data_IF_422078906775
#
_entry.id   IF_422078906775
#
_cell.length_a   1.000
_cell.length_b   1.000
_cell.length_c   1.000
_cell.angle_alpha   90.00
_cell.angle_beta   90.00
_cell.angle_gamma   90.00
#
_symmetry.space_group_name_H-M   'P 1'
#
loop_
_entity.id
_entity.type
_entity.pdbx_description
1 polymer ?
#
# COMPACT_ATOMS: atom_id res chain seq x y z
N UNK A 1 -12.03 38.60 -0.05
CA UNK A 1 -11.55 38.09 0.83
C UNK A 1 -10.43 37.89 0.02
N UNK A 2 -9.11 37.74 0.32
CA UNK A 2 -7.84 37.30 0.20
C UNK A 2 -7.57 36.87 0.83
N UNK A 3 -7.87 35.29 0.97
CA UNK A 3 -7.46 33.87 1.49
C UNK A 3 -5.90 33.44 1.81
N UNK A 4 -5.57 34.23 3.15
CA UNK A 4 -4.10 34.51 3.18
C UNK A 4 -3.87 32.38 3.02
N UNK A 5 -3.05 32.48 1.95
CA UNK A 5 -2.58 30.96 1.92
C UNK A 5 -1.06 31.11 2.69
N UNK A 6 -1.61 30.02 3.53
CA UNK A 6 -0.28 29.75 4.39
C UNK A 6 0.35 28.86 3.70
N UNK A 7 1.52 29.01 3.78
CA UNK A 7 2.70 28.20 2.76
C UNK A 7 2.36 26.72 3.48
N UNK A 8 2.01 25.24 2.57
CA UNK A 8 2.19 24.10 3.06
C UNK A 8 3.24 24.02 3.84
N UNK A 9 3.04 23.05 4.64
CA UNK A 9 4.30 22.71 5.68
C UNK A 9 5.04 21.59 5.20
N UNK A 10 4.36 21.12 3.78
CA UNK A 10 5.06 19.78 3.04
C UNK A 10 4.92 20.69 1.59
N UNK A 11 6.22 19.82 0.63
CA UNK A 11 6.37 19.93 -0.80
C UNK A 11 5.87 19.12 -1.24
N UNK A 12 5.39 18.09 -0.84
CA UNK A 12 4.84 17.07 -1.69
C UNK A 12 3.62 16.23 -1.22
N UNK A 13 2.81 16.14 -2.21
CA UNK A 13 1.44 15.21 -1.75
C UNK A 13 1.61 13.94 -2.69
N UNK A 14 1.20 12.56 -1.48
CA UNK A 14 1.49 11.64 -2.08
C UNK A 14 0.44 10.80 -2.01
N UNK A 15 -0.44 10.28 -3.08
CA UNK A 15 -2.20 9.81 -2.35
C UNK A 15 -1.94 8.23 -3.29
N UNK A 16 -2.10 7.08 -2.09
CA UNK A 16 -1.73 5.81 -2.42
C UNK A 16 -3.57 5.52 -2.56
N UNK A 17 -4.15 4.81 -3.60
CA UNK A 17 -5.19 4.39 -3.91
C UNK A 17 -4.78 3.02 -3.43
N UNK A 18 -5.46 2.35 -2.29
CA UNK A 18 -5.07 1.23 -1.96
C UNK A 18 -6.14 0.16 -2.39
N UNK A 19 -6.49 -0.38 -3.64
CA UNK A 19 -7.83 -0.88 -4.16
C UNK A 19 -8.07 -2.56 -3.33
N UNK A 20 -8.93 -3.17 -3.89
CA UNK A 20 -9.17 -4.62 -3.38
C UNK A 20 -8.35 -5.22 -4.34
N UNK A 21 -8.24 -5.35 -5.82
CA UNK A 21 -7.75 -5.85 -6.52
C UNK A 21 -6.58 -5.35 -6.83
N UNK A 22 -6.09 -4.26 -7.18
CA UNK A 22 -4.97 -4.01 -7.72
C UNK A 22 -5.14 -1.91 -6.56
N UNK A 23 -4.04 -2.02 -6.45
CA UNK A 23 -3.05 -0.86 -5.72
C UNK A 23 -2.13 0.06 -6.27
N UNK A 24 -1.89 1.13 -5.96
CA UNK A 24 -1.01 2.07 -6.63
C UNK A 24 -0.47 2.98 -6.07
N UNK A 25 -0.04 4.22 -6.36
CA UNK A 25 -0.06 5.56 -5.94
C UNK A 25 0.39 6.61 -7.25
N UNK A 26 -0.25 8.16 -6.61
CA UNK A 26 0.52 9.10 -7.90
C UNK A 26 1.22 10.13 -6.40
N UNK A 27 1.72 10.88 -7.22
CA UNK A 27 2.40 12.36 -6.20
C UNK A 27 2.52 13.70 -7.09
N UNK A 28 2.62 14.45 -6.61
CA UNK A 28 2.45 16.09 -7.25
C UNK A 28 3.53 17.07 -5.95
N UNK A 29 4.65 17.54 -6.67
CA UNK A 29 4.98 19.00 -5.74
C UNK A 29 3.79 19.53 -5.65
N UNK A 30 3.95 20.48 -4.10
CA UNK A 30 3.29 21.92 -3.90
C UNK A 30 3.79 22.73 -4.76
N UNK A 31 4.91 22.71 -5.35
CA UNK A 31 5.30 23.93 -6.38
C UNK A 31 4.59 23.87 -7.76
N UNK A 32 4.09 22.92 -8.68
CA UNK A 32 3.18 22.51 -9.19
C UNK A 32 2.44 21.51 -9.10
N UNK A 33 0.73 21.40 -8.82
CA UNK A 33 0.30 20.50 -8.41
C UNK A 33 -0.51 19.85 -9.11
N UNK A 34 -0.73 20.53 -10.27
CA UNK A 34 -1.35 20.06 -11.89
C UNK A 34 0.01 19.04 -12.58
N UNK A 35 0.92 19.09 -12.16
CA UNK A 35 2.19 18.09 -12.36
C UNK A 35 1.79 16.72 -12.30
N UNK A 36 0.62 15.64 -12.33
CA UNK A 36 0.52 14.36 -11.22
C UNK A 36 1.64 13.52 -11.66
N UNK A 37 2.24 12.80 -11.49
CA UNK A 37 3.41 11.95 -11.67
C UNK A 37 2.57 10.24 -10.88
N UNK A 38 1.45 9.67 -12.19
CA UNK A 38 1.34 8.41 -11.39
C UNK A 38 2.75 7.68 -11.54
N UNK A 39 2.72 6.33 -10.60
CA UNK A 39 3.56 5.67 -10.53
C UNK A 39 3.34 4.18 -11.97
N UNK A 40 4.34 3.82 -12.95
CA UNK A 40 3.92 2.62 -13.85
C UNK A 40 5.04 1.77 -13.78
N UNK A 41 6.51 1.92 -12.79
CA UNK A 41 7.41 0.53 -13.16
C UNK A 41 6.96 -0.08 -11.63
N UNK A 42 6.70 -0.96 -12.21
CA UNK A 42 6.40 -2.07 -10.82
C UNK A 42 7.23 -3.37 -11.28
N UNK A 43 8.26 -3.89 -10.23
CA UNK A 43 8.52 -4.97 -10.11
C UNK A 43 8.17 -6.02 -10.53
N UNK A 44 8.59 -6.80 -10.98
CA UNK A 44 7.54 -8.57 -11.60
C UNK A 44 5.85 -7.94 -12.67
N UNK A 45 6.14 -6.51 -13.32
CA UNK A 45 5.65 -6.25 -14.35
C UNK A 45 6.31 -6.69 -15.38
N UNK A 46 5.03 -7.04 -16.21
CA UNK A 46 5.22 -6.88 -17.85
C UNK A 46 6.17 -5.91 -19.25
N UNK A 47 7.84 -6.29 -19.11
CA UNK A 47 8.15 -4.90 -19.26
C UNK A 47 7.38 -4.40 -21.00
N UNK A 48 7.50 -3.01 -20.88
CA UNK A 48 6.51 -2.76 -21.88
C UNK A 48 5.13 -2.31 -21.66
N UNK A 49 4.72 -2.58 -20.50
CA UNK A 49 3.16 -2.17 -20.33
C UNK A 49 3.47 -1.78 -18.98
N UNK A 50 3.00 -0.48 -19.38
CA UNK A 50 2.69 0.73 -18.24
C UNK A 50 1.12 0.53 -17.59
N UNK A 51 1.64 -0.20 -16.53
CA UNK A 51 0.77 -0.64 -15.82
C UNK A 51 0.72 0.50 -14.22
N UNK A 52 -0.52 1.34 -14.01
CA UNK A 52 -0.76 2.13 -13.58
C UNK A 52 -0.80 1.96 -11.86
N UNK A 53 -0.77 0.74 -12.01
CA UNK A 53 -1.00 -0.57 -10.32
C UNK A 53 -0.45 -1.93 -10.42
N UNK A 54 0.19 -2.48 -9.24
CA UNK A 54 -0.09 -3.54 -9.02
C UNK A 54 -0.83 -4.35 -8.30
N UNK A 55 -1.16 -6.04 -8.51
CA UNK A 55 -2.17 -6.85 -7.65
C UNK A 55 -1.43 -6.32 -5.86
N UNK A 56 -3.16 -6.36 -5.55
CA UNK A 56 -3.13 -5.90 -4.04
C UNK A 56 -2.68 -7.82 -3.67
N UNK A 57 -1.98 -7.86 -3.25
CA UNK A 57 -0.81 -9.43 -3.13
C UNK A 57 0.01 -9.45 -2.09
N UNK A 58 0.11 -9.35 -0.96
CA UNK A 58 1.34 -9.60 -0.12
C UNK A 58 1.85 -10.80 0.01
N UNK A 59 3.14 -11.07 0.37
CA UNK A 59 3.55 -12.72 0.71
C UNK A 59 4.67 -11.92 1.83
N UNK A 60 4.47 -13.14 2.90
CA UNK A 60 5.24 -12.82 4.06
C UNK A 60 5.89 -14.46 4.34
N UNK A 61 7.02 -14.29 4.74
CA UNK A 61 7.92 -15.90 5.14
C UNK A 61 7.24 -16.28 6.11
N UNK A 62 7.64 -17.48 6.14
CA UNK A 62 7.22 -18.09 7.18
C UNK A 62 6.74 -17.74 8.60
N UNK A 63 8.34 -16.53 8.76
CA UNK A 63 8.46 -16.19 10.14
C UNK A 63 7.23 -15.19 10.33
N UNK A 64 6.30 -14.37 9.42
CA UNK A 64 5.90 -13.39 9.17
C UNK A 64 6.16 -12.34 8.82
N UNK A 65 7.55 -12.20 8.22
CA UNK A 65 8.50 -10.91 7.74
C UNK A 65 7.97 -10.63 6.19
N UNK A 66 8.04 -9.35 6.55
CA UNK A 66 7.74 -8.98 4.52
C UNK A 66 8.62 -9.45 4.32
N UNK A 67 8.67 -10.45 2.66
CA UNK A 67 8.81 -10.56 1.64
C UNK A 67 8.75 -9.76 0.44
N UNK A 68 7.73 -9.50 -0.15
CA UNK A 68 7.35 -8.66 -1.35
C UNK A 68 5.95 -8.35 -1.63
N UNK A 69 5.55 -7.81 -2.22
CA UNK A 69 4.42 -7.40 -2.82
C UNK A 69 4.14 -7.28 -3.78
N UNK A 70 2.47 -7.31 -4.27
CA UNK A 70 2.55 -7.04 -6.10
C UNK A 70 2.42 -8.29 -6.84
N UNK A 71 2.91 -8.03 -8.23
CA UNK A 71 3.11 -8.84 -9.13
C UNK A 71 4.19 -9.60 -8.33
N UNK A 72 5.30 -9.49 -7.87
CA UNK A 72 6.85 -9.74 -7.15
C UNK A 72 6.15 -11.10 -6.04
N UNK A 73 5.00 -10.55 -5.19
CA UNK A 73 4.31 -11.45 -4.36
C UNK A 73 3.62 -12.62 -4.93
N UNK A 74 3.03 -12.65 -5.97
CA UNK A 74 2.10 -13.11 -6.69
C UNK A 74 3.00 -14.44 -7.29
N UNK A 75 3.37 -13.84 -8.08
CA UNK A 75 4.72 -15.01 -9.03
C UNK A 75 5.93 -15.34 -8.56
N UNK A 76 6.46 -15.14 -7.37
CA UNK A 76 7.21 -15.96 -6.55
C UNK A 76 6.32 -16.92 -5.94
N UNK A 77 5.01 -16.78 -5.36
CA UNK A 77 4.15 -17.93 -4.65
C UNK A 77 4.12 -18.92 -5.27
N UNK A 78 3.62 -18.53 -6.67
CA UNK A 78 3.06 -19.34 -7.56
C UNK A 78 4.32 -20.50 -7.96
N UNK A 79 5.72 -19.67 -7.97
CA UNK A 79 6.97 -20.39 -8.42
C UNK A 79 7.37 -21.70 -7.25
N UNK A 80 6.57 -21.56 -5.74
CA UNK A 80 7.10 -21.92 -5.35
C UNK A 80 7.02 -23.33 -5.11
N UNK A 81 7.43 -24.63 -4.43
CA UNK A 81 7.22 -25.72 -4.40
C UNK A 81 5.75 -25.81 -3.85
N UNK A 82 4.94 -26.84 -3.98
CA UNK A 82 3.94 -26.80 -3.05
C UNK A 82 3.93 -27.35 -1.29
N UNK A 83 4.93 -27.88 -1.09
CA UNK A 83 5.77 -28.16 0.38
C UNK A 83 5.81 -26.93 0.91
N UNK A 84 6.76 -25.92 0.25
CA UNK A 84 7.16 -25.02 0.76
C UNK A 84 6.01 -23.71 0.69
N UNK A 85 5.42 -23.95 -0.52
CA UNK A 85 4.13 -22.60 -0.26
C UNK A 85 2.99 -23.05 0.99
N UNK A 86 2.96 -24.02 1.66
CA UNK A 86 2.53 -24.37 2.70
C UNK A 86 2.91 -23.57 3.70
N UNK A 87 3.83 -23.39 3.84
CA UNK A 87 4.53 -22.51 5.16
C UNK A 87 4.34 -21.21 4.98
N UNK A 88 4.54 -20.74 3.69
CA UNK A 88 4.89 -18.79 3.48
C UNK A 88 3.09 -18.60 3.95
N UNK A 89 3.12 -16.94 3.93
CA UNK A 89 1.85 -16.51 4.04
C UNK A 89 1.41 -15.94 3.00
N UNK A 90 0.59 -16.42 2.06
CA UNK A 90 0.17 -15.46 0.68
C UNK A 90 -1.22 -14.67 1.02
N UNK A 91 -1.00 -13.41 0.59
CA UNK A 91 -2.61 -13.02 1.39
C UNK A 91 -2.96 -11.86 -0.36
N UNK A 92 -4.52 -12.23 -0.90
CA UNK A 92 -5.55 -11.63 -2.22
C UNK A 92 -6.51 -10.89 -1.53
N UNK A 93 -6.54 -10.28 -1.86
CA UNK A 93 -8.39 -9.10 -1.83
C UNK A 93 -8.62 -9.26 -0.23
N UNK A 94 -7.55 -9.05 0.62
CA UNK A 94 -7.74 -9.19 1.84
C UNK A 94 -8.57 -7.81 2.37
N UNK A 95 -8.08 -6.53 0.97
CA UNK A 95 -9.03 -5.61 1.72
C UNK A 95 -10.40 -5.99 2.09
N UNK A 96 -11.28 -6.61 1.36
CA UNK A 96 -12.36 -6.87 1.67
C UNK A 96 -12.92 -7.15 2.72
N UNK A 97 -12.04 -8.33 3.53
CA UNK A 97 -12.31 -8.79 4.94
C UNK A 97 -12.47 -7.19 5.68
N UNK A 98 -12.30 -6.65 5.78
CA UNK A 98 -12.32 -5.67 6.63
C UNK A 98 -13.73 -4.39 6.69
N UNK A 99 -14.50 -4.39 5.37
CA UNK A 99 -15.32 -4.26 4.89
C UNK A 99 -16.17 -5.18 4.96
N UNK A 100 -16.58 -6.63 5.27
CA UNK A 100 -17.53 -7.71 5.28
C UNK A 100 -17.69 -8.04 6.82
N UNK A 101 -16.83 -7.63 7.51
CA UNK A 101 -16.47 -8.18 8.97
C UNK A 101 -17.09 -7.13 9.64
N UNK A 102 -18.32 -7.51 10.34
CA UNK A 102 -19.51 -6.32 11.13
C UNK A 102 -18.51 -6.18 11.89
N UNK A 103 -18.17 -6.81 13.18
CA UNK A 103 -17.30 -6.72 14.21
C UNK A 103 -15.74 -6.33 13.70
N UNK A 104 -15.58 -5.59 13.67
CA UNK A 104 -14.14 -4.88 13.19
C UNK A 104 -13.37 -4.69 13.86
N UNK A 105 -12.32 -5.22 14.63
CA UNK A 105 -11.54 -4.93 15.63
C UNK A 105 -9.90 -4.69 15.53
N UNK A 106 -9.19 -4.36 16.55
CA UNK A 106 -7.62 -4.21 16.34
C UNK A 106 -6.87 -5.56 16.51
N UNK A 107 -7.87 -6.14 16.88
CA UNK A 107 -7.54 -7.84 16.70
C UNK A 107 -7.55 -8.65 15.99
N UNK A 108 -8.21 -8.33 15.05
CA UNK A 108 -9.13 -9.11 13.69
C UNK A 108 -7.81 -9.85 12.86
N UNK A 109 -8.04 -11.29 12.43
CA UNK A 109 -7.14 -11.56 11.88
C UNK A 109 -7.64 -12.09 10.46
N UNK A 110 -6.65 -12.14 9.81
CA UNK A 110 -7.10 -12.48 8.41
C UNK A 110 -6.25 -14.27 8.05
N UNK A 111 -6.88 -14.82 7.91
CA UNK A 111 -6.09 -16.21 6.52
C UNK A 111 -5.87 -16.23 5.38
N UNK A 112 -4.54 -16.09 5.42
CA UNK A 112 -3.88 -16.95 3.92
C UNK A 112 -4.42 -17.72 3.42
N UNK A 113 -3.43 -17.99 1.71
CA UNK A 113 -4.57 -18.78 1.17
C UNK A 113 -4.06 -20.61 1.96
N UNK A 114 -3.22 -20.45 2.53
CA UNK A 114 -2.80 -21.71 3.31
C UNK A 114 -3.08 -22.09 4.35
N UNK A 115 -4.14 -21.25 4.95
CA UNK A 115 -5.33 -21.39 6.34
C UNK A 115 -4.38 -20.96 7.87
N UNK A 116 -3.46 -20.68 7.49
CA UNK A 116 -2.47 -20.01 8.27
C UNK A 116 -3.17 -18.66 9.15
N UNK A 117 -3.15 -18.15 10.23
CA UNK A 117 -3.72 -16.52 10.72
C UNK A 117 -2.63 -15.83 10.85
N UNK A 118 -2.75 -14.18 10.39
CA UNK A 118 -2.19 -13.44 10.71
C UNK A 118 -2.99 -11.88 11.30
N UNK A 119 -2.46 -10.98 12.38
CA UNK A 119 -3.17 -9.52 12.54
C UNK A 119 -3.39 -9.15 11.38
N UNK A 120 -4.48 -8.72 11.14
CA UNK A 120 -4.98 -8.12 10.00
C UNK A 120 -4.19 -6.66 10.35
N UNK A 121 -3.95 -6.44 11.18
CA UNK A 121 -3.13 -4.81 11.49
C UNK A 121 -1.95 -5.01 10.69
N UNK A 122 -0.97 -6.19 10.93
CA UNK A 122 -0.04 -6.54 10.67
C UNK A 122 -0.10 -6.13 9.10
N UNK A 123 -0.90 -7.03 8.19
CA UNK A 123 -0.77 -7.43 6.67
C UNK A 123 -0.80 -5.71 6.16
N UNK A 124 -2.11 -5.20 6.33
CA UNK A 124 -1.97 -3.99 6.17
C UNK A 124 -1.55 -3.04 6.41
N UNK A 125 -0.34 -2.79 7.28
CA UNK A 125 0.72 -2.08 8.03
C UNK A 125 2.09 -2.45 6.88
N UNK A 126 2.46 -3.54 6.45
CA UNK A 126 3.05 -4.00 5.30
C UNK A 126 2.76 -3.65 4.14
N UNK A 127 1.65 -4.23 4.15
CA UNK A 127 1.50 -3.41 2.69
C UNK A 127 1.55 -1.83 2.21
N UNK A 128 0.86 -1.03 3.07
CA UNK A 128 1.25 0.62 3.21
C UNK A 128 2.54 1.09 3.47
N UNK A 129 3.33 0.37 4.29
CA UNK A 129 4.86 0.38 4.20
C UNK A 129 5.38 0.29 2.62
N UNK A 130 5.44 -0.95 2.28
CA UNK A 130 5.65 -1.13 0.50
C UNK A 130 5.15 0.17 -0.45
N UNK A 131 3.89 0.87 0.07
CA UNK A 131 4.16 2.27 -0.82
C UNK A 131 4.64 3.37 -0.51
N UNK A 132 4.93 3.55 0.98
CA UNK A 132 5.36 4.29 1.54
C UNK A 132 7.19 4.32 1.44
N UNK A 133 7.98 3.16 0.83
CA UNK A 133 9.08 2.66 0.89
C UNK A 133 9.61 3.21 -0.81
N UNK A 134 8.59 3.14 -1.58
CA UNK A 134 8.74 2.75 -2.80
C UNK A 134 8.60 4.07 -3.31
N UNK A 135 7.24 4.41 -3.09
CA UNK A 135 6.88 6.12 -3.10
C UNK A 135 8.10 6.78 -2.77
N UNK A 136 8.77 7.26 -1.46
CA UNK A 136 9.81 7.71 -1.47
C UNK A 136 10.74 7.46 -1.99
N UNK A 137 11.68 6.09 -2.23
CA UNK A 137 12.29 6.30 -3.07
C UNK A 137 12.16 6.64 -4.21
N UNK A 138 11.74 6.59 -5.20
CA UNK A 138 10.94 7.24 -6.73
C UNK A 138 11.11 8.57 -5.99
N UNK A 139 10.69 9.27 -4.95
CA UNK A 139 10.75 10.56 -5.34
C UNK A 139 12.72 11.59 -4.47
N UNK A 140 13.37 10.72 -3.64
CA UNK A 140 14.50 10.53 -4.09
C UNK A 140 15.24 10.66 -5.46
N UNK A 141 14.62 9.88 -6.07
CA UNK A 141 15.26 9.43 -7.71
C UNK A 141 15.27 10.61 -8.62
N UNK A 142 13.97 11.04 -8.35
CA UNK A 142 13.36 12.24 -9.08
C UNK A 142 14.14 13.78 -8.59
N UNK A 143 13.93 13.87 -7.55
CA UNK A 143 14.38 15.27 -6.60
C UNK A 143 15.07 14.55 -5.02
N UNK A 144 16.83 14.35 -5.33
CA UNK A 144 17.46 13.98 -4.24
C UNK A 144 17.45 14.94 -2.85
N UNK A 145 17.42 16.15 -3.11
CA UNK A 145 17.00 17.51 -2.17
C UNK A 145 16.42 17.33 -1.54
N UNK A 146 15.29 16.42 -1.69
CA UNK A 146 13.71 16.42 -0.77
C UNK A 146 14.21 16.28 0.42
N UNK A 147 13.52 17.07 1.52
CA UNK A 147 13.96 16.79 2.51
C UNK A 147 13.07 15.39 3.43
N UNK A 148 13.47 14.63 3.89
CA UNK A 148 13.59 13.47 4.23
C UNK A 148 12.46 13.26 5.74
N UNK A 149 11.94 14.03 6.14
CA UNK A 149 10.79 14.52 7.40
C UNK A 149 10.06 16.04 7.10
N UNK A 150 9.06 15.25 7.51
CA UNK A 150 7.57 15.99 7.15
C UNK A 150 7.41 17.22 6.08
N UNK A 151 7.98 16.76 4.73
CA UNK A 151 8.08 16.92 3.28
C UNK A 151 7.11 16.74 2.90
N UNK A 152 6.47 15.39 2.84
CA UNK A 152 5.49 14.19 2.43
C UNK A 152 4.14 14.16 3.12
N UNK A 153 3.56 15.17 2.63
CA UNK A 153 1.82 14.95 3.12
C UNK A 153 1.15 13.20 2.11
N UNK A 154 0.93 12.25 2.89
CA UNK A 154 0.16 11.32 2.98
C UNK A 154 -1.79 11.15 2.53
N UNK A 155 -1.94 10.68 1.63
CA UNK A 155 -3.37 10.58 1.61
C UNK A 155 -3.42 8.96 1.14
N UNK A 156 -4.68 8.26 1.69
CA UNK A 156 -4.87 7.15 1.71
C UNK A 156 -6.26 7.32 1.25
N UNK A 157 -6.95 6.69 0.22
CA UNK A 157 -8.25 6.45 -0.14
C UNK A 157 -8.64 5.62 0.15
N UNK A 158 -10.07 5.87 0.72
CA UNK A 158 -11.00 4.57 1.37
C UNK A 158 -12.51 4.93 1.03
N UNK A 159 -12.76 3.84 0.23
CA UNK A 159 -14.24 3.39 -0.48
C UNK A 159 -14.92 4.72 0.64
N UNK A 160 -16.07 5.03 0.06
CA UNK A 160 -17.27 5.96 0.10
C UNK A 160 -17.96 5.12 1.21
N UNK A 161 -18.15 3.66 1.22
CA UNK A 161 -19.33 3.15 1.89
C UNK A 161 -18.78 2.98 2.90
N UNK A 162 -17.56 2.98 3.35
CA UNK A 162 -17.03 2.25 4.66
C UNK A 162 -17.64 2.54 6.16
N UNK A 163 -17.73 1.81 6.66
CA UNK A 163 -18.08 2.38 7.88
C UNK A 163 -16.89 3.31 9.10
N UNK A 164 -17.28 3.92 10.29
CA UNK A 164 -16.08 4.49 11.00
C UNK A 164 -14.89 3.85 11.15
N UNK A 165 -15.14 2.66 11.51
CA UNK A 165 -14.64 1.21 12.26
C UNK A 165 -13.73 0.97 11.22
N UNK A 166 -13.62 0.67 9.79
CA UNK A 166 -12.78 0.47 8.66
C UNK A 166 -11.71 1.84 8.55
N UNK A 167 -12.40 2.63 8.71
CA UNK A 167 -11.73 4.01 7.95
C UNK A 167 -10.49 3.97 9.30
N UNK A 168 -11.22 3.94 10.77
CA UNK A 168 -10.31 3.73 11.55
C UNK A 168 -8.94 2.61 11.86
N UNK A 169 -9.52 1.66 11.23
CA UNK A 169 -8.62 0.75 11.35
C UNK A 169 -7.70 0.92 9.94
N UNK A 170 -8.16 1.46 9.04
CA UNK A 170 -6.73 1.74 8.47
C UNK A 170 -5.71 3.21 8.49
N UNK A 171 -6.62 3.95 9.46
CA UNK A 171 -5.59 4.93 10.07
C UNK A 171 -4.44 4.27 11.10
N UNK A 172 -5.00 3.45 11.95
CA UNK A 172 -3.71 2.65 12.58
C UNK A 172 -3.07 1.85 12.20
N UNK A 173 -3.62 1.43 10.62
CA UNK A 173 -2.42 0.18 9.61
C UNK A 173 -1.44 1.66 9.33
N UNK A 174 -1.51 2.69 9.02
CA UNK A 174 -0.59 3.43 8.45
C UNK A 174 0.24 4.54 9.47
N UNK A 175 0.03 4.18 10.65
CA UNK A 175 0.88 4.68 11.70
C UNK A 175 2.04 3.42 12.06
#
# INVERSE_FOLDING_TARGET
EARSQQTPSFSVVVAIDFGTTSSGYAFSFTSDPEAIHMMRKWEGGDPGVANQKTPTSLLLTPEGTFHSFGYTARDYYHDLDPEEAREWFYFEKFKMKIHSTSDLTMKTELEAVNGKKMPALEVFAHALRFFKQHAVQELKDQCPSLPENDAIRWVLTVPAIWKQPAKQFMREAAY
#
